data_IF_912606008431
#
_entry.id   IF_912606008431
#
_cell.length_a   1.000
_cell.length_b   1.000
_cell.length_c   1.000
_cell.angle_alpha   90.00
_cell.angle_beta   90.00
_cell.angle_gamma   90.00
#
_symmetry.space_group_name_H-M   'P 1'
#
loop_
_entity.id
_entity.type
_entity.pdbx_description
1 polymer ?
#
# COMPACT_ATOMS: atom_id res chain seq x y z
N UNK A 1 5.97 -29.82 -16.07
CA UNK A 1 5.07 -28.89 -14.73
C UNK A 1 6.67 -28.40 -14.60
N UNK A 2 5.47 -26.81 -14.43
CA UNK A 2 7.09 -25.90 -13.95
C UNK A 2 6.42 -26.01 -12.29
N UNK A 3 7.34 -25.40 -11.52
CA UNK A 3 7.32 -25.28 -9.82
C UNK A 3 5.80 -24.60 -10.11
N UNK A 4 5.69 -23.35 -10.69
CA UNK A 4 4.32 -22.79 -10.14
C UNK A 4 2.89 -23.40 -10.57
N UNK A 5 3.30 -24.20 -11.85
CA UNK A 5 1.75 -25.11 -11.95
C UNK A 5 2.22 -26.47 -10.78
N UNK A 6 2.64 -26.89 -10.11
CA UNK A 6 2.67 -27.46 -9.41
C UNK A 6 1.70 -26.92 -8.33
N UNK A 7 2.73 -25.49 -7.69
CA UNK A 7 2.18 -25.17 -6.41
C UNK A 7 0.57 -24.82 -7.10
N UNK A 8 -0.46 -24.50 -8.27
CA UNK A 8 -1.30 -24.34 -8.77
C UNK A 8 -2.35 -25.57 -8.58
N UNK A 9 -1.46 -26.89 -8.88
CA UNK A 9 -2.33 -27.91 -8.45
C UNK A 9 -2.52 -28.28 -6.93
N UNK A 10 -1.68 -28.58 -6.50
CA UNK A 10 -1.78 -27.95 -5.11
C UNK A 10 -2.88 -27.32 -4.24
N UNK A 11 -3.20 -26.25 -5.21
CA UNK A 11 -3.79 -25.10 -4.19
C UNK A 11 -4.98 -25.74 -4.23
N UNK A 12 -5.60 -26.67 -4.56
CA UNK A 12 -7.29 -27.54 -4.39
C UNK A 12 -6.97 -28.13 -3.03
N UNK A 13 -5.85 -28.00 -1.81
CA UNK A 13 -6.29 -28.70 -0.98
C UNK A 13 -6.28 -27.56 0.43
N UNK A 14 -6.42 -28.52 1.46
CA UNK A 14 -7.38 -26.86 2.92
C UNK A 14 -6.25 -25.86 3.01
N UNK A 15 -4.91 -26.18 2.84
CA UNK A 15 -3.95 -24.95 3.17
C UNK A 15 -4.10 -23.93 1.69
N UNK A 16 -4.73 -22.52 2.22
CA UNK A 16 -4.93 -21.86 1.60
C UNK A 16 -4.09 -20.33 1.25
N UNK A 17 -2.67 -21.01 1.02
CA UNK A 17 -1.46 -19.74 1.15
C UNK A 17 -1.66 -18.83 0.23
N UNK A 18 -2.21 -18.97 -0.93
CA UNK A 18 -1.99 -18.36 -2.22
C UNK A 18 -3.13 -17.12 -2.05
N UNK A 19 -4.08 -17.45 -1.17
CA UNK A 19 -4.67 -16.38 -0.33
C UNK A 19 -4.46 -14.95 0.32
N UNK A 20 -2.99 -15.18 0.48
CA UNK A 20 -2.57 -14.19 0.63
C UNK A 20 -1.64 -13.55 -0.49
N UNK A 21 -1.67 -12.14 -0.92
CA UNK A 21 -0.92 -11.51 -2.04
C UNK A 21 -1.04 -10.07 -1.88
N UNK A 22 -0.57 -9.41 -2.96
CA UNK A 22 -0.32 -7.78 -2.66
C UNK A 22 -1.63 -7.09 -3.14
N UNK A 23 -2.39 -7.09 -1.95
CA UNK A 23 -4.40 -6.89 -1.98
C UNK A 23 -4.36 -5.65 -0.98
N UNK A 24 -2.73 -5.09 -0.63
CA UNK A 24 -3.05 -3.92 0.33
C UNK A 24 -2.99 -2.99 -0.76
N UNK A 25 -3.51 -1.03 -0.20
CA UNK A 25 -3.54 -0.47 -0.86
C UNK A 25 -2.23 0.28 -1.05
N UNK A 26 -1.45 0.67 -1.85
CA UNK A 26 -0.38 1.23 -1.49
C UNK A 26 -0.73 3.10 -0.79
N UNK A 27 -1.66 3.59 -0.72
CA UNK A 27 -2.02 5.07 -0.19
C UNK A 27 -3.64 4.73 -0.15
N UNK A 28 -4.04 5.01 0.73
CA UNK A 28 -5.18 5.22 1.29
C UNK A 28 -5.80 6.44 2.38
N UNK A 29 -5.28 7.71 2.17
CA UNK A 29 -6.08 8.91 2.57
C UNK A 29 -6.20 9.93 1.97
N UNK A 30 -7.07 10.66 2.43
CA UNK A 30 -7.94 11.40 1.51
C UNK A 30 -9.00 10.56 0.68
N UNK A 31 -9.76 9.30 1.57
CA UNK A 31 -10.65 9.05 1.08
C UNK A 31 -12.22 9.36 1.45
N UNK A 32 -13.15 9.22 0.67
CA UNK A 32 -14.78 9.11 0.98
C UNK A 32 -15.04 8.18 2.75
N UNK A 33 -14.43 7.35 2.84
CA UNK A 33 -14.74 6.14 3.99
C UNK A 33 -13.54 6.62 5.01
N UNK A 34 -12.98 7.78 4.97
CA UNK A 34 -12.35 8.31 6.19
C UNK A 34 -12.77 9.53 6.48
N UNK A 35 -13.35 10.23 5.80
CA UNK A 35 -14.06 11.34 6.02
C UNK A 35 -14.88 11.70 7.21
N UNK A 36 -14.14 12.27 8.50
CA UNK A 36 -15.42 12.82 9.50
C UNK A 36 -15.49 14.11 9.30
N UNK A 37 -15.50 15.01 8.42
CA UNK A 37 -15.36 16.32 8.47
C UNK A 37 -16.64 16.87 8.54
N UNK A 38 -17.48 17.87 9.55
CA UNK A 38 -18.64 18.54 9.15
C UNK A 38 -19.68 18.65 8.44
N UNK A 39 -18.51 19.35 7.01
CA UNK A 39 -18.88 19.69 5.63
C UNK A 39 -18.88 18.30 4.74
N UNK A 40 -18.39 17.73 4.93
CA UNK A 40 -18.03 16.27 4.02
C UNK A 40 -16.94 16.62 2.69
N UNK A 41 -15.63 17.38 3.45
CA UNK A 41 -14.45 17.26 2.28
C UNK A 41 -13.40 16.13 2.83
N UNK A 42 -13.67 15.26 2.25
CA UNK A 42 -12.87 13.92 2.72
C UNK A 42 -11.77 13.86 1.55
N UNK A 43 -11.71 14.92 0.67
CA UNK A 43 -10.12 15.19 -0.01
C UNK A 43 -9.06 16.01 1.22
N UNK A 44 -9.51 16.88 1.81
CA UNK A 44 -8.48 17.64 2.83
C UNK A 44 -8.55 17.33 4.55
N UNK A 45 -9.91 16.48 4.81
CA UNK A 45 -10.41 15.79 5.96
C UNK A 45 -9.03 14.96 7.06
N UNK A 46 -8.63 13.90 5.57
CA UNK A 46 -7.94 13.30 6.28
C UNK A 46 -6.44 13.18 5.54
N UNK A 47 -5.62 14.02 6.01
CA UNK A 47 -4.26 14.26 5.18
C UNK A 47 -3.26 13.04 5.25
N UNK A 48 -2.04 13.25 4.52
CA UNK A 48 -1.14 12.27 4.52
C UNK A 48 0.09 12.45 6.07
N UNK A 49 -0.22 13.62 7.12
CA UNK A 49 0.41 13.72 8.48
C UNK A 49 -0.61 12.73 9.04
N UNK A 50 -1.63 12.87 9.32
CA UNK A 50 -2.79 11.88 9.87
C UNK A 50 -2.23 10.15 9.41
N UNK A 51 -2.91 10.20 8.16
CA UNK A 51 -2.10 9.07 7.86
C UNK A 51 -1.22 7.94 8.08
N UNK A 52 0.03 8.90 8.99
CA UNK A 52 1.00 8.17 9.38
C UNK A 52 0.65 7.90 10.99
N UNK A 53 -0.20 8.44 11.26
CA UNK A 53 -0.56 8.55 12.86
C UNK A 53 -1.95 7.81 13.78
N UNK A 54 -2.80 8.31 12.64
CA UNK A 54 -4.37 7.81 13.22
C UNK A 54 -4.20 5.80 12.55
N UNK A 55 -5.03 5.40 13.33
CA UNK A 55 -5.35 4.12 13.55
C UNK A 55 -6.69 4.62 11.76
N UNK A 56 -6.46 3.76 10.79
CA UNK A 56 -7.78 3.51 9.75
C UNK A 56 -8.70 2.52 10.37
N UNK A 57 -10.24 2.74 9.84
CA UNK A 57 -11.23 1.86 10.41
C UNK A 57 -12.02 1.50 8.66
N UNK A 58 -11.95 2.27 7.87
CA UNK A 58 -12.11 1.65 6.91
C UNK A 58 -11.47 1.06 5.47
N UNK A 59 -9.78 0.97 6.15
CA UNK A 59 -8.74 0.83 5.35
C UNK A 59 -7.53 0.54 5.56
N UNK A 60 -6.48 0.48 5.00
CA UNK A 60 -5.18 -0.14 5.61
C UNK A 60 -4.23 0.35 3.88
N UNK A 61 -2.82 0.84 4.55
CA UNK A 61 -2.21 0.81 3.06
C UNK A 61 -0.72 0.36 3.99
N UNK A 62 0.06 0.54 2.36
CA UNK A 62 1.62 0.29 2.93
C UNK A 62 2.10 0.05 1.58
N UNK A 63 3.77 0.22 1.64
CA UNK A 63 4.83 -0.40 0.52
C UNK A 63 5.04 -1.90 0.27
N UNK A 64 4.67 -2.02 -1.29
CA UNK A 64 4.84 -3.17 -1.46
C UNK A 64 4.49 -4.18 -0.03
N UNK A 65 3.11 -3.92 0.23
CA UNK A 65 2.12 -4.45 1.36
C UNK A 65 2.01 -5.87 0.79
N UNK A 66 1.79 -6.99 1.70
CA UNK A 66 0.81 -8.10 1.85
C UNK A 66 0.00 -8.49 2.50
N UNK A 67 -1.51 -9.26 1.87
CA UNK A 67 -2.40 -9.21 3.13
C UNK A 67 -3.35 -11.02 2.94
N UNK A 68 -3.97 -11.34 3.88
CA UNK A 68 -5.02 -12.05 3.70
C UNK A 68 -6.01 -11.77 2.79
N UNK A 69 -6.97 -12.29 1.69
CA UNK A 69 -7.77 -12.35 1.28
C UNK A 69 -8.77 -11.56 1.70
N UNK A 70 -9.13 -11.27 3.16
CA UNK A 70 -10.15 -10.65 3.69
C UNK A 70 -9.18 -9.33 4.45
N UNK A 71 -8.20 -8.98 4.29
CA UNK A 71 -7.22 -7.85 4.55
C UNK A 71 -7.25 -7.75 6.00
N UNK A 72 -7.52 -9.03 7.35
CA UNK A 72 -7.55 -9.22 8.34
C UNK A 72 -6.04 -8.83 9.04
N UNK A 73 -5.04 -9.25 8.21
CA UNK A 73 -3.99 -9.01 9.06
C UNK A 73 -3.09 -8.50 7.67
N UNK A 74 -2.52 -7.29 7.68
CA UNK A 74 -1.44 -6.39 6.61
C UNK A 74 0.06 -6.62 6.96
N UNK A 75 1.09 -7.13 6.12
CA UNK A 75 2.31 -6.70 6.58
C UNK A 75 2.82 -5.86 5.09
N UNK A 76 3.51 -4.68 5.55
CA UNK A 76 4.32 -3.76 4.60
C UNK A 76 6.12 -3.32 5.00
N UNK A 77 6.52 -2.91 3.85
CA UNK A 77 7.90 -2.22 4.32
C UNK A 77 7.60 -0.97 5.06
N UNK A 78 8.58 -0.86 5.56
CA UNK A 78 9.11 0.53 6.56
C UNK A 78 9.87 0.93 6.12
N UNK A 79 10.64 2.21 5.70
CA UNK A 79 11.78 2.43 5.26
C UNK A 79 12.25 3.83 6.60
N UNK A 80 13.75 3.72 6.51
CA UNK A 80 13.90 4.64 7.36
C UNK A 80 15.39 5.54 6.31
N UNK A 81 15.54 7.08 5.77
CA UNK A 81 16.66 7.79 5.69
C UNK A 81 17.72 7.85 6.23
N UNK A 82 17.13 8.12 7.65
CA UNK A 82 18.28 8.67 8.41
C UNK A 82 18.13 10.14 8.86
N UNK A 83 16.95 11.09 8.17
CA UNK A 83 16.87 12.47 7.75
C UNK A 83 15.67 12.63 8.42
N UNK A 84 14.51 11.92 8.44
CA UNK A 84 13.04 12.00 7.85
C UNK A 84 12.66 11.92 9.52
N UNK A 85 11.91 12.81 10.60
CA UNK A 85 11.50 12.35 11.53
C UNK A 85 10.24 11.82 11.67
N UNK A 86 10.41 10.59 10.77
CA UNK A 86 9.53 9.57 10.57
C UNK A 86 9.81 8.41 9.60
N UNK A 87 8.86 7.26 9.52
CA UNK A 87 9.24 6.27 9.18
C UNK A 87 8.57 5.70 7.84
N UNK A 88 8.74 5.54 6.42
CA UNK A 88 8.25 5.81 5.22
C UNK A 88 7.30 4.76 4.66
N UNK A 89 6.11 4.26 5.47
CA UNK A 89 5.61 2.89 5.19
C UNK A 89 4.50 3.43 4.29
N UNK A 90 4.39 4.24 3.35
CA UNK A 90 3.47 4.15 2.24
C UNK A 90 4.05 5.64 1.39
N UNK A 91 3.53 5.03 -0.25
CA UNK A 91 3.85 6.33 -1.37
C UNK A 91 3.55 7.62 -0.60
N UNK A 92 3.99 8.60 -1.12
CA UNK A 92 3.52 9.95 -0.93
C UNK A 92 2.99 10.34 -1.88
N UNK A 93 2.09 10.85 -2.18
CA UNK A 93 1.30 11.30 -3.79
C UNK A 93 0.33 12.61 -2.82
N UNK A 94 -0.34 13.26 -3.42
CA UNK A 94 -1.18 14.51 -3.88
C UNK A 94 -2.70 13.98 -4.32
N UNK A 95 -3.58 14.97 -3.08
CA UNK A 95 -5.01 14.46 -3.34
C UNK A 95 -5.63 15.32 -4.72
N UNK A 96 -6.82 15.43 -4.87
CA UNK A 96 -7.18 15.98 -6.28
C UNK A 96 -6.78 17.06 -6.28
N UNK A 97 -7.48 18.13 -5.44
CA UNK A 97 -7.06 19.38 -5.37
C UNK A 97 -5.78 19.56 -5.22
N UNK A 98 -4.91 18.97 -4.85
CA UNK A 98 -3.32 19.52 -4.29
C UNK A 98 -2.63 19.47 -5.66
N UNK A 99 -3.13 18.32 -6.67
CA UNK A 99 -2.50 17.95 -8.37
C UNK A 99 -2.87 18.66 -9.07
N UNK A 100 -1.94 19.79 -9.95
CA UNK A 100 -2.25 20.21 -11.15
C UNK A 100 -2.41 19.32 -12.40
N UNK A 101 -2.96 17.82 -11.85
CA UNK A 101 -3.38 16.87 -12.89
C UNK A 101 -4.72 15.96 -12.47
N UNK A 102 -5.31 16.02 -11.30
CA UNK A 102 -5.61 15.68 -9.91
C UNK A 102 -4.42 14.64 -9.03
N UNK A 103 -5.65 13.71 -8.57
CA UNK A 103 -4.80 12.59 -7.69
C UNK A 103 -3.69 12.61 -8.20
N UNK A 104 -2.79 12.08 -7.45
CA UNK A 104 -1.21 11.76 -8.24
C UNK A 104 -0.20 11.05 -7.28
N UNK A 105 0.34 10.17 -7.53
CA UNK A 105 1.45 9.70 -6.58
C UNK A 105 2.81 10.00 -6.91
N UNK A 106 3.64 10.49 -6.09
CA UNK A 106 4.77 11.27 -6.50
C UNK A 106 6.02 10.86 -6.22
N UNK A 107 6.44 9.22 -6.35
CA UNK A 107 7.45 8.08 -5.76
C UNK A 107 7.54 7.77 -7.17
N UNK A 108 8.81 7.20 -7.09
CA UNK A 108 9.05 6.28 -8.10
C UNK A 108 9.44 4.67 -7.78
N UNK A 109 8.08 3.91 -8.39
CA UNK A 109 8.08 2.48 -8.40
C UNK A 109 7.53 1.91 -9.79
N UNK A 110 7.99 0.51 -9.33
CA UNK A 110 7.31 -0.73 -10.47
C UNK A 110 7.02 -1.83 -10.30
N UNK A 111 6.20 -2.51 -9.99
CA UNK A 111 5.33 -3.89 -10.33
C UNK A 111 6.53 -4.62 -11.25
N UNK A 112 7.19 -5.64 -11.60
CA UNK A 112 8.57 -6.26 -11.86
C UNK A 112 8.06 -7.80 -12.29
N UNK A 113 7.30 -8.28 -11.31
CA UNK A 113 6.88 -10.16 -11.73
C UNK A 113 6.04 -9.85 -10.17
N UNK A 114 5.31 -11.38 -10.68
CA UNK A 114 4.22 -11.63 -9.61
C UNK A 114 4.16 -13.40 -9.89
N UNK A 115 4.06 -14.07 -9.64
CA UNK A 115 3.61 -15.45 -9.65
C UNK A 115 2.29 -15.65 -9.85
N UNK A 116 1.06 -16.46 -10.42
CA UNK A 116 -0.18 -16.36 -9.43
C UNK A 116 -0.88 -16.69 -8.47
N UNK A 117 0.50 -17.77 -7.83
CA UNK A 117 0.22 -18.25 -6.36
C UNK A 117 0.68 -16.99 -5.30
N UNK A 118 1.19 -16.34 -5.97
CA UNK A 118 2.09 -15.11 -5.00
C UNK A 118 3.30 -15.49 -4.46
N UNK A 119 3.89 -16.77 -4.83
CA UNK A 119 4.81 -17.40 -3.77
C UNK A 119 6.28 -16.44 -4.23
N UNK A 120 6.15 -16.00 -5.42
CA UNK A 120 7.45 -15.03 -5.89
C UNK A 120 6.62 -13.35 -6.33
N UNK A 121 6.95 -12.03 -5.49
CA UNK A 121 6.78 -10.79 -6.01
C UNK A 121 7.86 -10.15 -6.41
N UNK A 122 8.01 -9.28 -7.18
CA UNK A 122 9.00 -8.72 -7.54
C UNK A 122 8.62 -6.93 -7.42
N UNK A 123 8.91 -5.95 -6.88
CA UNK A 123 8.86 -4.78 -6.53
C UNK A 123 10.33 -3.77 -7.14
N UNK A 124 10.56 -2.42 -7.48
CA UNK A 124 11.03 -1.74 -7.45
C UNK A 124 10.64 -0.49 -7.11
N UNK A 125 11.49 0.30 -5.96
CA UNK A 125 11.37 1.09 -5.51
C UNK A 125 12.53 2.29 -5.18
N UNK A 126 12.44 3.58 -5.81
CA UNK A 126 13.21 4.74 -5.83
C UNK A 126 13.59 4.87 -4.70
N UNK A 127 13.62 4.67 -3.17
CA UNK A 127 13.75 5.40 -2.22
C UNK A 127 14.55 6.53 -1.93
N UNK A 128 14.11 8.17 -2.13
CA UNK A 128 14.78 9.07 -1.81
C UNK A 128 15.82 9.31 -0.79
N UNK A 129 16.94 9.51 -0.86
CA UNK A 129 17.84 9.09 0.82
C UNK A 129 18.01 10.93 1.04
N UNK A 130 17.12 11.69 0.29
CA UNK A 130 17.15 13.15 1.21
C UNK A 130 15.94 13.53 1.31
N UNK A 131 15.98 14.19 3.02
CA UNK A 131 14.75 14.55 3.69
C UNK A 131 13.46 15.35 2.56
N UNK A 132 12.57 14.53 3.03
CA UNK A 132 11.11 14.38 3.03
C UNK A 132 10.70 16.01 3.11
N UNK A 133 10.29 16.48 2.22
CA UNK A 133 9.61 18.15 2.22
C UNK A 133 7.71 17.54 2.69
#
# INVERSE_FOLDING_TARGET
>A
MNAEQQRLAENNKDERWHLWGPYLAERAWGTVREDYSANGDAWNYFSHEQARSRAYRWGEDGIGGICDFKQRLCLAFAFWNGQDPFLKERFFGVTGPQGSHGEDVKEVYFYTDCTPTHSYMRMLYRYSQARFP
#
